data_IF_445872300334
#
_entry.id   IF_445872300334
#
_cell.length_a   1.000
_cell.length_b   1.000
_cell.length_c   1.000
_cell.angle_alpha   90.00
_cell.angle_beta   90.00
_cell.angle_gamma   90.00
#
_symmetry.space_group_name_H-M   'P 1'
#
loop_
_entity.id
_entity.type
_entity.pdbx_description
1 polymer ?
#
# COMPACT_ATOMS: atom_id res chain seq x y z
N UNK A 1 -14.56 3.92 -11.73
CA UNK A 1 -13.34 4.39 -11.25
C UNK A 1 -13.10 2.98 -11.02
N UNK A 2 -11.55 2.83 -11.45
CA UNK A 2 -10.76 1.28 -10.95
C UNK A 2 -10.98 1.27 -9.32
N UNK A 3 -11.68 0.39 -9.02
CA UNK A 3 -11.97 0.13 -7.49
C UNK A 3 -11.00 -0.09 -6.77
N UNK A 4 -10.15 0.23 -5.45
CA UNK A 4 -9.29 0.14 -5.15
C UNK A 4 -9.19 -0.38 -3.67
N UNK A 5 -8.75 -1.67 -3.21
CA UNK A 5 -9.09 -2.32 -2.58
C UNK A 5 -8.54 -2.47 -1.37
N UNK A 6 -9.25 -2.10 0.00
CA UNK A 6 -8.24 -1.80 1.25
C UNK A 6 -8.60 -4.05 1.78
N UNK A 7 -7.23 -4.33 2.15
CA UNK A 7 -7.75 -5.59 2.40
C UNK A 7 -7.07 -6.03 3.87
N UNK A 8 -7.71 -6.80 4.60
CA UNK A 8 -7.05 -7.38 6.10
C UNK A 8 -6.08 -8.46 5.46
N UNK A 9 -4.76 -8.68 5.88
CA UNK A 9 -3.84 -9.94 5.37
C UNK A 9 -4.07 -10.99 6.64
N UNK A 10 -4.37 -10.66 7.42
CA UNK A 10 -4.24 -10.77 8.50
C UNK A 10 -3.44 -10.51 10.12
N UNK A 11 -3.15 -10.66 11.33
CA UNK A 11 -2.30 -10.31 12.53
C UNK A 11 -2.18 -8.91 12.00
N UNK A 12 -3.27 -7.99 11.83
CA UNK A 12 -3.22 -6.56 12.05
C UNK A 12 -2.27 -6.17 9.96
N UNK A 13 -2.01 -6.91 9.22
CA UNK A 13 -1.17 -6.51 8.27
C UNK A 13 -2.31 -6.07 7.51
N UNK A 14 -2.23 -4.92 6.59
CA UNK A 14 -3.20 -4.93 5.82
C UNK A 14 -2.23 -4.71 4.55
N UNK A 15 -3.72 -4.69 3.32
CA UNK A 15 -3.15 -4.33 1.99
C UNK A 15 -3.74 -3.17 1.36
N UNK A 16 -3.02 -2.36 0.48
CA UNK A 16 -4.12 -1.38 -0.24
C UNK A 16 -3.46 -1.88 -1.97
N UNK A 17 -4.47 -2.50 -2.40
CA UNK A 17 -4.57 -2.96 -3.62
C UNK A 17 -4.59 -2.25 -4.69
N UNK A 18 -3.91 -1.90 -5.97
CA UNK A 18 -4.74 -0.84 -6.78
C UNK A 18 -4.64 -1.40 -8.26
N UNK A 19 -5.55 -1.57 -8.42
CA UNK A 19 -5.55 -1.74 -10.44
C UNK A 19 -4.37 -1.01 -11.17
N UNK A 20 -3.86 -1.89 -12.21
CA UNK A 20 -2.60 -1.55 -12.75
C UNK A 20 -2.73 -0.66 -14.12
N UNK A 21 -3.87 -0.19 -14.02
CA UNK A 21 -4.92 0.81 -14.93
C UNK A 21 -5.25 1.92 -14.00
N UNK A 22 -4.84 2.08 -12.82
CA UNK A 22 -5.19 3.17 -11.71
C UNK A 22 -4.36 4.25 -12.52
N UNK A 23 -4.95 5.66 -12.85
CA UNK A 23 -3.55 6.27 -12.98
C UNK A 23 -3.03 6.78 -11.43
N UNK A 24 -3.45 6.96 -10.64
CA UNK A 24 -2.52 7.22 -9.24
C UNK A 24 -1.87 6.39 -9.49
N UNK A 25 -1.98 5.00 -9.13
CA UNK A 25 -0.66 3.65 -8.98
C UNK A 25 0.13 3.74 -9.85
N UNK A 26 -0.27 3.70 -11.12
CA UNK A 26 0.82 3.95 -12.26
C UNK A 26 1.91 5.31 -12.17
N UNK A 27 1.26 6.87 -11.59
CA UNK A 27 2.16 7.59 -11.27
C UNK A 27 2.91 7.56 -10.23
N UNK A 28 2.41 7.02 -9.31
CA UNK A 28 3.20 6.47 -7.89
C UNK A 28 3.75 5.66 -8.21
N UNK A 29 3.83 4.78 -8.74
CA UNK A 29 4.98 3.51 -9.30
C UNK A 29 5.92 4.40 -10.16
N UNK A 30 5.96 5.27 -10.99
CA UNK A 30 6.40 6.30 -11.62
C UNK A 30 7.41 7.09 -10.87
N UNK A 31 6.92 8.03 -9.84
CA UNK A 31 7.59 9.01 -9.38
C UNK A 31 8.39 7.92 -8.40
N UNK A 32 8.09 7.32 -7.67
CA UNK A 32 9.03 6.27 -6.94
C UNK A 32 10.01 5.27 -7.27
N UNK A 33 9.87 4.85 -8.79
CA UNK A 33 10.86 3.78 -8.93
C UNK A 33 12.46 4.51 -8.72
N UNK A 34 13.14 3.56 -8.22
CA UNK A 34 14.32 3.42 -8.13
C UNK A 34 14.91 4.80 -6.56
N UNK A 35 13.62 5.18 -5.84
CA UNK A 35 13.25 5.74 -5.08
C UNK A 35 13.48 5.27 -3.63
N UNK A 36 13.83 3.75 -4.12
CA UNK A 36 13.17 2.15 -2.93
C UNK A 36 14.57 2.09 -1.90
N UNK A 37 14.52 1.73 -0.91
CA UNK A 37 14.87 1.09 0.04
C UNK A 37 14.68 -0.54 -0.46
N UNK A 38 16.37 -1.28 -0.58
CA UNK A 38 16.35 -2.90 -0.26
C UNK A 38 15.15 -3.48 0.56
N UNK A 39 14.61 -4.10 0.52
CA UNK A 39 14.18 -5.16 1.42
C UNK A 39 14.51 -6.53 1.36
N UNK A 40 14.55 -7.24 2.46
CA UNK A 40 15.11 -8.84 2.64
C UNK A 40 14.18 -9.33 1.31
N UNK A 41 13.04 -8.98 1.24
CA UNK A 41 12.09 -9.93 -0.59
C UNK A 41 12.52 -9.04 -1.65
N UNK A 42 12.39 -9.83 -2.25
CA UNK A 42 13.03 -9.45 -3.58
C UNK A 42 11.55 -8.77 -4.65
N UNK A 43 10.59 -9.20 -3.94
CA UNK A 43 8.74 -7.89 -4.93
C UNK A 43 8.79 -7.15 -4.13
N UNK A 44 9.25 -6.91 -2.42
CA UNK A 44 8.93 -5.98 -1.73
C UNK A 44 9.76 -4.85 -1.88
N UNK A 45 9.41 -3.60 -1.52
CA UNK A 45 11.06 -2.21 -1.43
C UNK A 45 10.26 -1.36 -0.39
N UNK A 46 11.05 -0.77 0.43
CA UNK A 46 10.80 -0.15 1.68
C UNK A 46 10.62 1.16 1.00
N UNK A 47 9.89 2.00 1.03
CA UNK A 47 9.61 3.58 0.73
C UNK A 47 9.63 4.59 2.51
N UNK A 48 10.77 5.40 1.77
CA UNK A 48 10.82 5.74 3.74
C UNK A 48 9.75 7.02 3.48
N UNK A 49 8.87 7.11 5.13
CA UNK A 49 8.25 7.87 5.12
C UNK A 49 8.00 9.18 4.72
N UNK A 50 9.49 9.84 4.95
CA UNK A 50 9.43 11.14 4.32
C UNK A 50 9.31 10.91 2.37
N UNK A 51 9.73 10.39 2.06
CA UNK A 51 9.25 10.08 0.39
C UNK A 51 8.04 9.92 0.46
N UNK A 52 7.24 9.05 0.72
CA UNK A 52 5.95 8.76 0.40
C UNK A 52 4.86 7.99 1.88
N UNK A 53 3.79 8.10 2.13
CA UNK A 53 3.51 7.95 3.71
C UNK A 53 1.65 7.71 3.28
N UNK A 54 0.93 6.87 3.74
CA UNK A 54 -0.30 7.08 3.88
C UNK A 54 -0.63 7.42 4.92
N UNK A 55 -1.83 7.98 5.24
CA UNK A 55 -2.22 8.95 6.20
C UNK A 55 -3.97 8.85 6.16
N UNK A 56 -4.62 9.00 7.05
CA UNK A 56 -6.36 8.82 6.89
C UNK A 56 -6.97 9.85 7.86
N UNK A 57 -8.08 10.36 6.99
CA UNK A 57 -8.97 11.31 7.43
C UNK A 57 -10.12 11.19 7.28
N UNK A 58 -11.03 11.94 7.98
CA UNK A 58 -12.59 11.92 8.45
C UNK A 58 -12.90 12.84 7.55
N UNK A 59 -14.14 12.92 6.75
CA UNK A 59 -14.46 13.76 5.58
C UNK A 59 -16.09 13.22 5.41
N UNK A 60 -17.12 13.81 5.65
CA UNK A 60 -18.43 13.86 5.40
C UNK A 60 -19.03 12.39 5.85
N UNK A 61 -18.88 11.82 7.08
CA UNK A 61 -19.66 10.60 7.87
C UNK A 61 -17.88 9.23 7.20
N UNK A 62 -17.09 9.62 6.32
CA UNK A 62 -16.52 8.86 5.53
C UNK A 62 -15.08 8.68 6.31
N UNK A 63 -14.03 7.59 6.35
CA UNK A 63 -12.77 7.50 6.25
C UNK A 63 -12.02 7.47 5.14
N UNK A 64 -11.33 8.03 5.05
CA UNK A 64 -10.40 7.86 3.92
C UNK A 64 -8.74 7.86 4.13
N UNK A 65 -8.47 6.85 3.38
CA UNK A 65 -6.79 6.55 3.22
C UNK A 65 -6.43 7.44 2.09
N UNK A 66 -5.23 7.90 2.52
CA UNK A 66 -4.46 8.90 1.32
C UNK A 66 -3.38 8.22 1.33
N UNK A 67 -3.20 7.91 0.28
CA UNK A 67 -1.49 8.10 -0.70
C UNK A 67 -0.35 9.25 -0.53
N UNK A 68 0.35 9.46 -0.15
CA UNK A 68 0.93 10.97 -0.03
C UNK A 68 2.23 10.88 -0.35
N UNK A 69 2.80 11.74 -1.22
CA UNK A 69 4.75 12.18 -1.42
C UNK A 69 4.84 12.95 -0.20
N UNK A 70 6.24 13.20 0.45
CA UNK A 70 6.56 14.02 1.03
C UNK A 70 6.10 15.56 0.94
N UNK A 71 6.02 16.06 -0.07
CA UNK A 71 5.34 17.41 -0.46
C UNK A 71 3.83 17.23 -0.34
N UNK A 72 3.20 16.57 -0.22
CA UNK A 72 1.76 16.43 0.19
C UNK A 72 0.56 16.12 -0.88
N UNK A 73 1.72 15.63 -1.74
CA UNK A 73 0.61 15.70 -3.95
C UNK A 73 -0.04 14.05 -2.94
N UNK A 74 -1.29 14.22 -3.37
CA UNK A 74 -2.34 12.97 -3.18
C UNK A 74 -1.84 12.04 -4.59
N UNK A 75 -1.68 10.83 -4.65
CA UNK A 75 -1.73 9.86 -5.69
C UNK A 75 -3.04 8.77 -5.87
N UNK A 76 -3.39 8.10 -4.29
CA UNK A 76 -4.43 7.27 -3.83
C UNK A 76 -5.48 8.14 -3.12
N UNK A 77 -6.50 7.69 -3.10
CA UNK A 77 -7.80 7.92 -1.90
C UNK A 77 -8.52 7.21 -2.36
N UNK A 78 -8.91 6.71 -0.98
CA UNK A 78 -9.67 5.48 -0.96
C UNK A 78 -10.66 5.39 0.02
N UNK A 79 -12.16 4.60 -0.15
CA UNK A 79 -12.47 4.40 1.59
C UNK A 79 -11.88 4.03 2.37
N UNK A 80 -11.97 3.62 3.44
CA UNK A 80 -11.22 2.65 4.51
C UNK A 80 -12.22 2.53 5.85
N UNK A 81 -12.11 1.11 6.45
CA UNK A 81 -13.06 0.74 7.61
C UNK A 81 -12.24 1.27 8.47
N UNK A 82 -12.73 1.55 9.91
CA UNK A 82 -12.27 1.80 10.94
C UNK A 82 -11.59 0.58 11.87
N UNK A 83 -11.83 -0.70 11.44
CA UNK A 83 -10.81 -1.81 11.81
C UNK A 83 -9.42 -1.96 11.21
N UNK A 84 -9.78 -1.67 9.54
CA UNK A 84 -8.37 -1.52 8.90
C UNK A 84 -7.45 -0.57 9.09
N UNK A 85 -8.06 0.69 9.62
CA UNK A 85 -7.18 2.44 10.03
C UNK A 85 -6.47 1.70 11.35
N UNK A 86 -7.47 0.96 12.20
CA UNK A 86 -6.66 0.52 13.29
C UNK A 86 -5.83 -0.32 13.33
N UNK A 87 -5.65 -1.11 12.59
CA UNK A 87 -4.60 -2.36 11.87
C UNK A 87 -3.63 -1.55 11.79
N UNK A 88 -3.53 -0.22 10.79
CA UNK A 88 -2.81 0.34 9.75
C UNK A 88 -1.88 1.37 11.08
N UNK A 89 -2.52 1.42 11.93
CA UNK A 89 -1.71 2.41 13.22
C UNK A 89 -0.85 1.85 14.50
N UNK A 90 -1.58 0.36 14.18
CA UNK A 90 -0.82 -0.12 15.08
C UNK A 90 0.54 -1.13 14.69
N UNK A 91 0.19 -1.33 13.58
CA UNK A 91 1.94 -1.83 12.51
C UNK A 91 2.76 -0.82 12.43
N UNK A 92 1.66 0.79 12.48
CA UNK A 92 2.79 1.62 11.53
C UNK A 92 2.95 1.82 9.71
N UNK A 93 2.31 0.68 9.26
CA UNK A 93 2.15 0.61 7.84
C UNK A 93 1.31 -0.23 7.92
N UNK A 94 1.61 -0.57 6.04
CA UNK A 94 0.96 -1.28 4.83
C UNK A 94 1.46 -1.30 4.08
N UNK A 95 0.70 -2.59 3.27
CA UNK A 95 1.79 -2.92 2.17
C UNK A 95 1.00 -2.40 0.85
N UNK A 96 1.54 -1.53 0.08
CA UNK A 96 0.92 -0.73 -1.12
C UNK A 96 0.85 -2.23 -2.39
N UNK A 97 0.44 -3.03 -3.05
CA UNK A 97 0.48 -3.68 -4.41
C UNK A 97 -0.35 -2.53 -5.71
N UNK A 98 0.67 -2.47 -7.17
CA UNK A 98 -0.21 -2.59 -8.03
C UNK A 98 -0.19 -4.17 -8.68
N UNK A 99 -1.49 -4.19 -8.59
CA UNK A 99 -2.21 -5.74 -9.69
C UNK A 99 -2.84 -5.56 -10.66
N UNK A 100 -2.94 -6.83 -11.47
CA UNK A 100 -3.97 -6.68 -12.47
C UNK A 100 -5.45 -6.20 -12.71
N UNK A 101 -5.56 -5.12 -13.49
CA UNK A 101 -7.13 -4.84 -13.42
C UNK A 101 -8.24 -6.06 -13.31
N UNK A 102 -7.64 -7.84 -14.01
CA UNK A 102 -8.79 -8.36 -13.96
C UNK A 102 -8.96 -9.09 -12.27
N UNK A 103 -8.24 -8.70 -11.29
CA UNK A 103 -7.96 -9.22 -10.05
C UNK A 103 -9.10 -8.55 -9.30
N UNK A 104 -9.97 -9.20 -8.73
CA UNK A 104 -11.04 -9.05 -7.94
C UNK A 104 -10.65 -9.27 -6.56
N UNK A 105 -11.72 -8.46 -5.56
CA UNK A 105 -11.14 -8.36 -4.51
C UNK A 105 -11.15 -9.35 -3.68
N UNK A 106 -12.33 -10.60 -3.56
CA UNK A 106 -12.35 -11.79 -3.69
C UNK A 106 -11.68 -12.67 -3.95
N UNK A 107 -10.77 -12.52 -5.28
CA UNK A 107 -9.69 -13.27 -5.46
C UNK A 107 -8.51 -13.16 -4.83
N UNK A 108 -8.30 -11.65 -4.58
CA UNK A 108 -7.42 -11.27 -3.84
C UNK A 108 -6.99 -11.65 -2.15
N UNK A 109 -8.09 -11.91 -1.41
CA UNK A 109 -8.62 -11.91 -0.71
C UNK A 109 -8.38 -13.24 -0.62
N UNK A 110 -8.70 -13.99 -1.15
CA UNK A 110 -8.88 -15.44 -0.87
C UNK A 110 -7.24 -16.02 -1.31
N UNK A 111 -6.48 -15.35 -1.60
CA UNK A 111 -4.98 -15.99 -2.16
C UNK A 111 -4.37 -15.26 -0.86
N UNK A 112 -4.67 -14.49 -0.25
CA UNK A 112 -3.47 -13.83 0.62
C UNK A 112 -4.26 -13.42 1.87
N UNK A 113 -5.19 -13.78 2.37
CA UNK A 113 -5.88 -13.70 3.80
C UNK A 113 -4.82 -15.01 4.72
N UNK A 114 -4.32 -14.39 5.90
CA UNK A 114 -3.69 -14.81 6.41
C UNK A 114 -1.86 -15.66 6.03
N UNK A 115 -1.36 -14.89 5.13
CA UNK A 115 -0.26 -15.02 4.05
C UNK A 115 0.79 -13.79 5.05
N UNK A 116 2.39 -13.88 5.45
CA UNK A 116 2.87 -13.63 5.60
C UNK A 116 3.76 -12.41 3.86
N UNK A 117 4.81 -12.24 4.03
CA UNK A 117 5.14 -11.37 3.23
C UNK A 117 5.84 -12.49 2.26
N UNK A 118 7.04 -13.64 2.52
CA UNK A 118 7.14 -14.86 1.78
C UNK A 118 6.24 -15.36 1.48
N UNK A 119 5.22 -15.99 1.80
CA UNK A 119 3.90 -16.38 1.13
C UNK A 119 3.18 -15.81 0.04
N UNK A 120 2.91 -14.70 0.19
CA UNK A 120 2.52 -13.42 -0.52
C UNK A 120 4.02 -13.46 -1.84
N UNK A 121 5.15 -13.27 -1.79
CA UNK A 121 5.84 -13.45 -2.83
C UNK A 121 5.51 -14.74 -3.84
N UNK A 122 5.83 -16.13 -2.87
CA UNK A 122 5.45 -17.05 -3.58
C UNK A 122 4.32 -16.92 -4.42
N UNK A 123 2.89 -16.58 -3.86
CA UNK A 123 1.83 -16.46 -4.62
C UNK A 123 1.77 -15.23 -6.29
N UNK A 124 2.75 -14.33 -6.02
CA UNK A 124 3.60 -13.36 -7.18
C UNK A 124 4.27 -13.94 -8.46
N UNK A 125 5.17 -14.93 -7.43
CA UNK A 125 5.67 -15.48 -8.93
C UNK A 125 4.40 -16.39 -10.06
N UNK A 126 3.73 -17.51 -8.95
CA UNK A 126 2.85 -18.31 -9.40
C UNK A 126 1.84 -18.11 -10.21
N UNK A 127 1.45 -16.31 -10.18
CA UNK A 127 0.53 -15.71 -10.27
C UNK A 127 1.47 -15.08 -11.65
N UNK A 128 2.43 -14.67 -12.12
CA UNK A 128 2.92 -14.34 -12.67
C UNK A 128 3.52 -15.90 -14.60
N UNK A 129 3.95 -16.62 -13.72
CA UNK A 129 3.32 -18.15 -14.27
C UNK A 129 2.39 -18.53 -14.93
N UNK A 130 1.72 -18.69 -14.37
CA UNK A 130 -0.20 -18.33 -14.57
C UNK A 130 -0.90 -17.65 -15.46
N UNK A 131 -0.30 -16.62 -15.28
CA UNK A 131 -1.00 -15.67 -16.28
C UNK A 131 -0.11 -15.38 -17.63
N UNK A 132 1.06 -15.60 -17.81
CA UNK A 132 2.05 -15.42 -18.51
C UNK A 132 2.66 -13.93 -18.38
N UNK A 133 2.68 -13.40 -17.63
CA UNK A 133 2.94 -12.07 -17.04
C UNK A 133 4.42 -11.55 -17.34
N UNK A 134 4.97 -11.03 -17.17
CA UNK A 134 6.99 -10.99 -17.09
C UNK A 134 7.06 -11.25 -15.84
N UNK A 135 8.10 -11.60 -15.71
CA UNK A 135 8.93 -12.19 -14.63
C UNK A 135 9.14 -10.44 -13.72
N UNK A 136 8.95 -10.51 -12.44
CA UNK A 136 8.77 -9.13 -11.40
C UNK A 136 8.20 -8.29 -11.96
N UNK A 137 6.99 -8.55 -12.58
CA UNK A 137 5.84 -7.27 -13.23
C UNK A 137 4.96 -7.22 -11.68
N UNK A 138 4.52 -8.12 -11.39
CA UNK A 138 4.21 -7.74 -9.36
C UNK A 138 5.32 -7.76 -8.41
N UNK A 139 4.66 -6.69 -8.05
CA UNK A 139 5.49 -6.38 -6.33
C UNK A 139 4.32 -5.32 -5.73
N UNK A 140 5.55 -4.30 -4.89
CA UNK A 140 4.89 -3.88 -3.93
C UNK A 140 5.61 -2.88 -3.24
N UNK A 141 4.73 -2.14 -2.47
CA UNK A 141 6.06 -1.29 -1.92
C UNK A 141 5.56 -1.40 -0.14
N UNK A 142 6.44 -1.74 1.21
CA UNK A 142 6.25 -1.17 2.38
C UNK A 142 6.16 0.21 2.22
N UNK A 143 5.48 0.73 3.08
CA UNK A 143 4.78 1.76 3.33
C UNK A 143 4.46 2.27 5.02
N UNK A 144 5.10 3.33 4.90
CA UNK A 144 4.64 3.82 6.60
C UNK A 144 3.05 4.68 6.26
N UNK A 145 2.67 4.16 7.63
CA UNK A 145 1.19 5.10 7.94
C UNK A 145 1.47 6.15 9.08
N UNK A 146 0.97 7.05 8.90
CA UNK A 146 0.99 8.10 9.72
C UNK A 146 -0.49 8.87 10.22
N UNK A 147 -0.49 9.05 11.48
CA UNK A 147 -1.71 9.77 11.81
C UNK A 147 -1.80 10.93 11.73
N UNK A 148 -2.67 11.98 11.75
CA UNK A 148 -2.86 13.16 11.41
C UNK A 148 -1.67 14.13 12.31
N UNK A 149 -1.78 13.63 13.82
CA UNK A 149 -0.84 14.49 15.04
C UNK A 149 0.46 13.86 14.48
N UNK A 150 1.26 12.51 13.93
CA UNK A 150 2.12 12.32 13.65
C UNK A 150 2.75 13.04 12.11
N UNK A 151 1.83 13.61 11.26
CA UNK A 151 1.90 14.31 10.36
C UNK A 151 2.22 15.87 10.79
N UNK A 152 1.48 16.55 11.80
CA UNK A 152 1.64 17.55 12.65
C UNK A 152 2.81 17.55 13.01
N UNK A 153 3.55 16.85 13.91
CA UNK A 153 4.94 16.81 14.14
C UNK A 153 5.89 16.88 13.53
N UNK A 154 5.83 16.16 12.40
CA UNK A 154 7.08 15.81 11.17
C UNK A 154 6.80 17.18 10.87
N UNK A 155 5.63 17.91 10.20
CA UNK A 155 5.77 18.96 9.59
C UNK A 155 6.39 20.16 10.27
N UNK A 156 6.23 20.03 11.45
CA UNK A 156 6.80 21.08 12.69
C UNK A 156 8.27 20.88 12.86
N UNK A 157 8.85 20.09 12.68
CA UNK A 157 10.14 19.31 12.78
C UNK A 157 10.71 19.16 14.33
N UNK A 158 8.92 18.43 14.54
CA UNK A 158 9.14 18.11 16.20
C UNK A 158 9.17 16.45 16.48
N UNK A 159 9.66 16.12 14.72
CA UNK A 159 9.58 14.94 15.48
C UNK A 159 11.51 14.31 16.03
N UNK A 160 11.55 14.72 17.29
CA UNK A 160 12.99 14.15 17.92
C UNK A 160 12.89 12.80 18.37
N UNK A 161 13.76 11.85 17.61
CA UNK A 161 13.84 10.42 18.59
C UNK A 161 13.73 10.32 19.65
#
# INVERSE_FOLDING_TARGET
MDEIFVINLGNNNVAVAVPDNNKGGQEFKSTFNGLVCESEYERFSYLMGTDAYGEANKENDFLYLSIKDGNGKEYIRCVIDEELLQAMKLEHGFLFMQLPKSFTSEYIREHLYGKDLCDIEIWMNDTEVQYDLPKYSLGGYLMCFFTEEEIEKIRNGSWDS
#
